data_IF_777846604735
#
_entry.id   IF_777846604735
#
_cell.length_a   1.000
_cell.length_b   1.000
_cell.length_c   1.000
_cell.angle_alpha   90.00
_cell.angle_beta   90.00
_cell.angle_gamma   90.00
#
_symmetry.space_group_name_H-M   'P 1'
#
loop_
_entity.id
_entity.type
_entity.pdbx_description
1 polymer ?
#
# COMPACT_ATOMS: atom_id res chain seq x y z
N UNK A 1 -14.50 0.10 -17.89
CA UNK A 1 -14.14 1.13 -18.25
C UNK A 1 -12.81 0.96 -18.54
N UNK A 2 -12.04 2.05 -19.56
CA UNK A 2 -10.83 2.21 -20.08
C UNK A 2 -9.91 2.38 -19.00
N UNK A 3 -8.29 1.83 -19.45
CA UNK A 3 -7.60 2.48 -18.64
C UNK A 3 -6.98 3.46 -18.00
N UNK A 4 -7.43 4.50 -19.05
CA UNK A 4 -6.85 5.77 -18.73
C UNK A 4 -8.29 6.84 -17.53
N UNK A 5 -9.32 5.99 -17.77
CA UNK A 5 -10.32 6.91 -17.43
C UNK A 5 -10.27 6.22 -15.62
N UNK A 6 -9.67 4.92 -15.79
CA UNK A 6 -9.57 4.66 -14.09
C UNK A 6 -8.19 4.81 -13.54
N UNK A 7 -7.36 5.27 -14.53
CA UNK A 7 -6.03 6.43 -13.65
C UNK A 7 -6.42 7.51 -13.56
N UNK A 8 -7.58 8.21 -14.13
CA UNK A 8 -8.31 9.56 -13.51
C UNK A 8 -8.82 9.23 -12.48
N UNK A 9 -9.97 8.24 -12.56
CA UNK A 9 -10.70 8.32 -11.42
C UNK A 9 -10.40 7.76 -9.96
N UNK A 10 -8.58 6.90 -10.14
CA UNK A 10 -8.56 6.62 -8.80
C UNK A 10 -8.06 8.11 -7.98
N UNK A 11 -8.28 8.13 -6.59
CA UNK A 11 -7.93 9.10 -5.98
C UNK A 11 -7.84 8.75 -4.56
N UNK A 12 -6.74 9.20 -3.95
CA UNK A 12 -6.43 8.77 -2.25
C UNK A 12 -7.81 9.35 -1.70
N UNK A 13 -8.51 8.02 -0.95
CA UNK A 13 -9.82 8.41 -0.08
C UNK A 13 -8.94 8.01 1.58
N UNK A 14 -9.49 9.07 2.16
CA UNK A 14 -9.12 8.77 3.77
C UNK A 14 -10.15 8.37 4.50
N UNK A 15 -11.50 8.80 4.30
CA UNK A 15 -12.75 8.68 5.00
C UNK A 15 -13.25 7.15 4.36
N UNK A 16 -13.14 6.13 5.36
CA UNK A 16 -13.15 4.60 4.44
C UNK A 16 -14.27 4.01 5.61
N UNK A 17 -15.03 3.22 4.65
CA UNK A 17 -16.04 2.80 6.29
C UNK A 17 -16.42 1.31 5.54
N UNK A 18 -17.23 0.43 5.77
CA UNK A 18 -17.48 -1.08 5.31
C UNK A 18 -18.39 -1.55 4.28
N UNK A 19 -19.52 -0.48 4.25
CA UNK A 19 -20.40 -0.90 3.24
C UNK A 19 -19.84 -0.92 2.05
N UNK A 20 -19.59 -2.41 1.25
CA UNK A 20 -18.28 -2.75 0.55
C UNK A 20 -19.72 -3.35 -0.12
N UNK A 21 -19.85 -3.71 -1.56
CA UNK A 21 -20.81 -4.26 -2.28
C UNK A 21 -19.70 -6.08 -2.87
N UNK A 22 -18.45 -5.90 -2.24
CA UNK A 22 -17.79 -7.07 -2.87
C UNK A 22 -17.53 -8.04 -1.24
N UNK A 23 -17.33 -9.04 -1.33
CA UNK A 23 -16.69 -9.65 -0.20
C UNK A 23 -15.69 -9.86 -0.25
N UNK A 24 -14.97 -10.61 0.76
CA UNK A 24 -13.49 -10.12 0.83
C UNK A 24 -12.89 -11.51 -0.49
N UNK A 25 -13.00 -12.30 -0.46
CA UNK A 25 -12.81 -13.28 -1.55
C UNK A 25 -12.67 -12.82 -3.29
N UNK A 26 -13.48 -12.06 -3.07
CA UNK A 26 -13.37 -11.26 -4.89
C UNK A 26 -12.59 -9.69 -4.40
N UNK A 27 -12.47 -9.29 -3.71
CA UNK A 27 -11.23 -8.06 -3.28
C UNK A 27 -9.91 -9.03 -3.61
N UNK A 28 -10.10 -10.39 -2.68
CA UNK A 28 -8.65 -11.40 -2.30
C UNK A 28 -8.54 -11.45 -4.06
N UNK A 29 -9.60 -11.71 -5.38
CA UNK A 29 -8.97 -12.14 -6.37
C UNK A 29 -8.42 -11.37 -7.38
N UNK A 30 -9.08 -9.68 -6.78
CA UNK A 30 -8.71 -8.33 -7.83
C UNK A 30 -7.11 -8.55 -7.36
N UNK A 31 -7.18 -8.28 -6.24
CA UNK A 31 -5.42 -8.20 -5.43
C UNK A 31 -5.02 -9.16 -6.03
N UNK A 32 -4.91 -10.25 -6.37
CA UNK A 32 -4.22 -11.76 -6.80
C UNK A 32 -3.62 -11.48 -8.22
N UNK A 33 -5.30 -10.94 -8.67
CA UNK A 33 -4.78 -11.09 -10.19
C UNK A 33 -3.50 -9.79 -10.43
N UNK A 34 -3.62 -8.95 -9.84
CA UNK A 34 -2.62 -7.63 -9.91
C UNK A 34 -1.70 -8.15 -9.14
N UNK A 35 -1.17 -8.59 -8.48
CA UNK A 35 0.10 -9.14 -7.95
C UNK A 35 0.55 -10.61 -9.03
N UNK A 36 -0.55 -11.38 -9.65
CA UNK A 36 0.26 -12.40 -10.47
C UNK A 36 0.80 -11.37 -11.99
N UNK A 37 0.02 -10.34 -12.30
CA UNK A 37 0.22 -9.95 -14.12
C UNK A 37 0.92 -8.29 -13.47
N UNK A 38 1.15 -7.71 -12.48
CA UNK A 38 1.88 -6.64 -12.45
C UNK A 38 3.33 -7.38 -12.56
N UNK A 39 5.11 -6.44 -13.33
CA UNK A 39 5.59 -6.95 -14.09
C UNK A 39 6.88 -6.97 -12.74
N UNK A 40 7.91 -7.46 -13.15
CA UNK A 40 8.97 -6.83 -12.37
C UNK A 40 10.11 -7.19 -13.16
N UNK A 41 11.22 -7.27 -12.07
CA UNK A 41 12.63 -7.36 -13.12
C UNK A 41 13.00 -8.49 -12.90
N UNK A 42 13.32 -8.75 -14.51
CA UNK A 42 13.80 -10.38 -15.14
C UNK A 42 12.54 -11.33 -14.71
N UNK A 43 11.36 -10.85 -14.53
CA UNK A 43 9.69 -11.83 -13.86
C UNK A 43 10.29 -12.07 -12.85
N UNK A 44 11.28 -11.80 -11.90
CA UNK A 44 11.63 -12.08 -10.38
C UNK A 44 10.10 -11.83 -9.55
N UNK A 45 9.81 -12.17 -8.68
CA UNK A 45 8.78 -12.23 -7.58
C UNK A 45 9.37 -11.66 -6.10
N UNK A 46 10.15 -10.28 -6.89
CA UNK A 46 10.86 -9.83 -4.89
C UNK A 46 9.49 -8.98 -4.56
N UNK A 47 8.00 -8.88 -4.88
CA UNK A 47 6.86 -8.34 -3.75
C UNK A 47 6.28 -9.23 -3.17
N UNK A 48 6.07 -9.52 -2.11
CA UNK A 48 5.16 -10.11 -1.15
C UNK A 48 4.05 -9.09 -0.72
N UNK A 49 3.05 -9.68 -0.45
CA UNK A 49 1.58 -8.80 -0.23
C UNK A 49 0.58 -9.67 0.76
N UNK A 50 0.21 -9.08 1.79
CA UNK A 50 -0.64 -9.44 3.05
C UNK A 50 -1.61 -8.57 3.01
N UNK A 51 -2.88 -9.74 2.66
CA UNK A 51 -4.18 -8.90 2.82
C UNK A 51 -5.02 -9.22 4.50
N UNK A 52 -5.46 -7.84 4.54
CA UNK A 52 -5.62 -8.15 6.34
C UNK A 52 -7.10 -7.57 6.44
N UNK A 53 -8.25 -8.89 6.74
CA UNK A 53 -9.32 -8.50 6.93
C UNK A 53 -9.70 -8.30 8.74
N UNK A 54 -11.01 -7.74 9.18
CA UNK A 54 -11.99 -7.75 10.24
C UNK A 54 -10.71 -7.51 11.03
N UNK A 55 -10.31 -8.38 12.26
CA UNK A 55 -9.49 -8.38 13.28
C UNK A 55 -8.25 -7.91 12.97
N UNK A 56 -7.62 -8.64 12.21
CA UNK A 56 -5.80 -8.33 11.60
C UNK A 56 -5.74 -6.86 11.10
N UNK A 57 -6.81 -6.21 10.16
CA UNK A 57 -6.68 -5.36 10.07
C UNK A 57 -6.98 -3.76 11.30
N UNK A 58 -7.74 -4.11 12.21
CA UNK A 58 -8.16 -3.88 13.44
C UNK A 58 -6.48 -3.70 14.15
N UNK A 59 -5.98 -4.60 14.46
CA UNK A 59 -4.96 -4.85 14.90
C UNK A 59 -3.58 -3.89 14.28
N UNK A 60 -3.39 -3.91 12.87
CA UNK A 60 -2.68 -2.97 12.29
C UNK A 60 -2.62 -1.40 12.50
N UNK A 61 -3.78 -1.36 12.63
CA UNK A 61 -4.40 0.42 13.10
C UNK A 61 -4.28 0.76 14.66
N UNK A 62 -4.62 -0.35 15.58
CA UNK A 62 -3.95 -0.38 16.81
C UNK A 62 -2.77 -0.10 17.26
N UNK A 63 -1.68 -1.10 16.42
CA UNK A 63 -0.47 -0.97 16.74
C UNK A 63 0.40 0.36 16.51
N UNK A 64 -0.47 0.92 14.83
CA UNK A 64 0.13 2.24 14.38
C UNK A 64 -0.26 3.61 15.67
N UNK A 65 -1.52 3.15 15.91
CA UNK A 65 -1.84 4.01 16.91
C UNK A 65 -1.04 3.48 18.47
N UNK A 66 -0.95 2.48 18.92
CA UNK A 66 0.24 2.20 19.88
C UNK A 66 1.57 3.31 20.52
N UNK A 67 2.34 2.82 18.91
CA UNK A 67 3.42 3.53 18.58
C UNK A 67 3.52 5.10 18.67
N UNK A 68 2.51 5.40 17.91
CA UNK A 68 2.65 6.98 17.99
C UNK A 68 2.22 7.66 19.21
N UNK A 69 1.43 7.14 20.02
CA UNK A 69 1.26 7.24 20.96
C UNK A 69 2.32 7.79 22.18
N UNK A 70 3.06 6.55 22.09
CA UNK A 70 4.52 6.24 22.78
C UNK A 70 5.77 7.43 21.93
N UNK A 71 5.59 7.81 20.83
CA UNK A 71 6.90 8.65 19.87
C UNK A 71 6.11 10.20 20.47
N UNK A 72 4.95 10.44 20.80
CA UNK A 72 4.32 11.65 20.34
C UNK A 72 4.07 11.87 21.72
N UNK A 73 4.41 11.60 22.68
CA UNK A 73 3.83 11.67 24.33
C UNK A 73 4.07 12.83 25.11
N UNK A 74 4.71 13.65 24.34
CA UNK A 74 5.23 15.14 24.97
C UNK A 74 4.46 16.14 23.68
N UNK A 75 3.56 15.71 22.64
CA UNK A 75 2.86 16.42 21.18
C UNK A 75 1.35 15.95 21.57
N UNK A 76 0.75 16.76 22.54
CA UNK A 76 -0.80 15.75 22.38
C UNK A 76 -1.85 16.25 21.06
N UNK A 77 -1.44 17.47 20.84
CA UNK A 77 -2.06 18.02 19.59
C UNK A 77 -1.63 17.03 18.48
N UNK A 78 -0.51 16.56 17.79
CA UNK A 78 0.00 16.43 16.80
C UNK A 78 -0.64 14.78 17.29
N UNK A 79 -0.46 14.38 18.14
CA UNK A 79 -0.93 12.66 18.60
C UNK A 79 -2.49 12.93 18.02
N UNK A 80 -3.20 13.50 18.96
CA UNK A 80 -4.43 13.89 18.63
C UNK A 80 -5.04 14.10 16.97
N UNK A 81 -4.51 14.40 15.78
CA UNK A 81 -4.69 14.74 14.59
C UNK A 81 -4.37 13.49 13.91
N UNK A 82 -2.89 12.80 14.60
CA UNK A 82 -2.48 11.46 14.09
C UNK A 82 -3.65 10.11 14.40
N UNK A 83 -3.98 10.11 15.77
CA UNK A 83 -5.22 9.40 16.13
C UNK A 83 -6.59 9.43 14.78
N UNK A 84 -6.83 10.81 14.87
CA UNK A 84 -8.17 10.61 14.07
C UNK A 84 -8.02 10.55 12.73
N UNK A 85 -6.54 10.82 11.75
CA UNK A 85 -6.48 10.34 10.75
C UNK A 85 -6.03 8.63 10.85
N UNK A 86 -5.67 7.46 11.63
CA UNK A 86 -5.58 6.77 11.94
C UNK A 86 -6.82 6.14 12.41
N UNK A 87 -8.35 6.56 12.55
CA UNK A 87 -9.22 6.01 12.75
C UNK A 87 -10.10 6.02 11.91
N UNK A 88 -10.32 6.70 11.06
CA UNK A 88 -10.65 6.69 9.68
C UNK A 88 -9.67 5.66 8.79
N UNK A 89 -8.80 4.84 8.62
CA UNK A 89 -8.26 4.46 8.34
C UNK A 89 -8.84 2.50 8.64
N UNK A 90 -8.89 2.97 10.16
CA UNK A 90 -9.16 1.53 10.93
C UNK A 90 -10.74 1.50 10.67
N UNK A 91 -11.44 2.30 10.30
CA UNK A 91 -12.93 2.33 9.91
C UNK A 91 -13.27 1.57 8.48
N UNK A 92 -12.36 1.39 7.51
CA UNK A 92 -12.08 0.32 6.33
C UNK A 92 -12.47 -0.81 6.69
N UNK A 93 -12.62 -1.67 5.92
CA UNK A 93 -12.73 -3.37 5.72
C UNK A 93 -11.54 -4.12 5.74
N UNK A 94 -10.66 -3.18 5.32
CA UNK A 94 -8.81 -4.38 4.86
C UNK A 94 -7.53 -3.16 4.79
N UNK A 95 -7.04 -3.83 4.92
CA UNK A 95 -5.65 -3.19 4.98
C UNK A 95 -4.74 -4.32 4.18
N UNK A 96 -3.90 -3.59 3.04
CA UNK A 96 -2.50 -4.19 2.33
C UNK A 96 -1.68 -3.69 2.95
N UNK A 97 -0.80 -4.95 2.93
CA UNK A 97 0.93 -4.81 3.33
C UNK A 97 1.27 -5.37 2.23
N UNK A 98 2.49 -4.18 2.09
CA UNK A 98 3.60 -4.70 0.81
C UNK A 98 4.60 -4.76 1.30
N UNK A 99 5.24 -5.83 0.94
CA UNK A 99 6.98 -6.29 1.34
C UNK A 99 7.41 -6.46 -0.26
N UNK A 100 9.24 -5.66 0.64
CA UNK A 100 10.17 -6.57 -0.85
C UNK A 100 10.92 -7.54 0.06
N UNK A 101 10.82 -8.69 -0.28
CA UNK A 101 12.10 -9.67 0.00
C UNK A 101 13.43 -9.55 -0.61
N UNK A 102 14.12 -8.82 0.88
CA UNK A 102 15.73 -9.11 0.82
C UNK A 102 16.44 -10.28 0.72
N UNK A 103 15.84 -11.39 0.40
CA UNK A 103 16.80 -12.47 0.39
C UNK A 103 16.79 -12.78 -1.31
N UNK A 104 15.32 -12.73 -1.79
CA UNK A 104 15.35 -12.89 -3.05
C UNK A 104 16.41 -11.92 -3.80
N UNK A 105 15.87 -10.61 -3.27
CA UNK A 105 16.69 -8.96 -3.95
C UNK A 105 18.30 -9.65 -4.10
N UNK A 106 19.33 -10.54 -2.60
CA UNK A 106 20.40 -10.66 -2.65
C UNK A 106 20.91 -11.68 -3.28
N UNK A 107 19.71 -12.66 -3.53
CA UNK A 107 20.29 -13.98 -4.82
C UNK A 107 20.36 -13.47 -5.82
N UNK A 108 19.34 -12.32 -5.94
CA UNK A 108 19.47 -11.64 -7.48
C UNK A 108 21.25 -10.91 -8.00
N UNK A 109 21.47 -10.01 -6.49
CA UNK A 109 22.58 -9.28 -7.01
C UNK A 109 23.85 -10.30 -7.36
N UNK A 110 24.24 -11.36 -6.06
CA UNK A 110 25.15 -12.67 -6.22
C UNK A 110 24.51 -12.99 -7.46
N UNK A 111 23.53 -13.48 -8.53
CA UNK A 111 23.35 -14.78 -10.02
C UNK A 111 23.74 -13.08 -10.81
N UNK A 112 23.25 -12.06 -10.46
CA UNK A 112 23.51 -11.06 -11.56
C UNK A 112 24.26 -9.67 -10.96
N UNK A 113 25.45 -10.07 -11.17
CA UNK A 113 26.95 -9.74 -10.65
C UNK A 113 27.02 -7.93 -10.89
N UNK A 114 26.61 -7.78 -12.58
CA UNK A 114 26.57 -6.96 -13.02
C UNK A 114 25.49 -6.06 -13.05
N UNK A 115 24.72 -6.10 -12.59
CA UNK A 115 23.36 -5.46 -12.41
C UNK A 115 23.03 -5.38 -10.54
N UNK A 116 24.32 -5.70 -10.05
CA UNK A 116 23.72 -5.89 -8.67
C UNK A 116 23.10 -4.62 -7.83
N UNK A 117 23.92 -3.39 -8.20
CA UNK A 117 23.73 -2.14 -7.70
C UNK A 117 21.92 -1.87 -8.13
N UNK A 118 21.86 -2.65 -9.04
CA UNK A 118 19.81 -2.06 -9.55
C UNK A 118 18.79 -2.80 -8.85
N UNK A 119 19.10 -4.06 -8.30
CA UNK A 119 18.10 -4.72 -7.79
C UNK A 119 17.08 -4.12 -6.95
N UNK A 120 17.71 -3.65 -5.88
CA UNK A 120 16.79 -2.73 -5.06
C UNK A 120 16.15 -1.76 -5.67
N UNK A 121 17.10 -1.18 -6.55
CA UNK A 121 15.99 -0.11 -7.26
C UNK A 121 14.36 -0.44 -8.07
N UNK A 122 14.98 -1.43 -8.96
CA UNK A 122 13.93 -2.49 -9.48
C UNK A 122 12.99 -2.94 -8.97
N UNK A 123 13.16 -3.70 -7.48
CA UNK A 123 12.63 -4.23 -6.74
C UNK A 123 11.15 -2.79 -6.14
N UNK A 124 12.21 -1.90 -5.52
CA UNK A 124 11.12 -0.70 -5.61
C UNK A 124 10.13 -0.02 -6.51
N UNK A 125 10.63 -0.58 -7.67
CA UNK A 125 9.88 -0.03 -8.81
C UNK A 125 8.71 -0.60 -8.95
N UNK A 126 9.16 -1.72 -9.17
CA UNK A 126 8.67 -2.90 -9.47
C UNK A 126 6.84 -2.93 -8.37
N UNK A 127 7.43 -3.26 -7.03
CA UNK A 127 6.37 -2.49 -5.75
C UNK A 127 5.63 -1.49 -6.08
N UNK A 128 6.10 -0.44 -6.41
CA UNK A 128 5.20 0.85 -6.51
C UNK A 128 3.68 0.58 -8.07
N UNK A 129 4.60 -0.24 -8.90
CA UNK A 129 3.85 -0.37 -10.18
C UNK A 129 2.50 -1.11 -9.33
N UNK A 130 2.64 -2.44 -8.48
CA UNK A 130 2.28 -2.82 -8.20
C UNK A 130 1.01 -2.90 -7.01
N UNK A 131 1.19 -1.84 -5.97
CA UNK A 131 0.75 -0.64 -5.23
C UNK A 131 -0.41 0.08 -6.12
N UNK A 132 0.33 0.36 -7.39
CA UNK A 132 -0.33 1.45 -8.54
C UNK A 132 -1.56 0.55 -9.16
N UNK A 133 -1.33 -0.91 -9.30
CA UNK A 133 -2.29 -1.58 -10.00
C UNK A 133 -3.69 -1.97 -9.22
N UNK A 134 -2.91 -2.22 -7.91
CA UNK A 134 -3.98 -2.44 -6.91
C UNK A 134 -5.09 -1.56 -6.38
N UNK A 135 -4.14 -0.15 -6.40
CA UNK A 135 -5.32 0.84 -6.09
C UNK A 135 -6.08 0.98 -7.12
N UNK A 136 -5.56 1.02 -8.64
CA UNK A 136 -6.58 1.49 -9.50
C UNK A 136 -7.13 0.41 -9.53
N UNK A 137 -7.21 -0.73 -10.05
CA UNK A 137 -8.36 -1.87 -9.46
C UNK A 137 -9.46 -1.53 -8.98
N UNK A 138 -8.93 -1.60 -7.46
CA UNK A 138 -10.01 -1.66 -5.88
C UNK A 138 -11.05 -0.11 -6.96
N UNK A 139 -10.59 0.96 -7.23
CA UNK A 139 -10.85 2.16 -7.68
C UNK A 139 -11.89 1.84 -8.53
N UNK A 140 -11.54 1.01 -9.33
CA UNK A 140 -12.71 0.41 -10.72
C UNK A 140 -13.96 -0.28 -10.03
N UNK A 141 -13.65 -0.87 -9.15
CA UNK A 141 -14.96 -1.44 -8.13
C UNK A 141 -15.64 -0.58 -7.28
N UNK A 142 -15.40 0.87 -7.47
CA UNK A 142 -15.93 1.88 -6.35
C UNK A 142 -15.10 1.55 -4.47
N UNK A 143 -14.00 0.99 -4.69
CA UNK A 143 -13.21 0.80 -3.46
C UNK A 143 -12.83 2.02 -3.38
N UNK A 144 -12.75 2.71 -2.08
CA UNK A 144 -11.41 3.73 -1.77
C UNK A 144 -10.61 3.36 -1.11
N UNK A 145 -9.44 3.74 -1.62
CA UNK A 145 -8.26 3.39 -1.20
C UNK A 145 -7.12 4.68 -0.14
N UNK A 146 -5.66 4.62 -0.03
CA UNK A 146 -4.95 5.43 0.28
C UNK A 146 -3.92 4.51 0.96
N UNK A 147 -2.48 5.24 0.18
CA UNK A 147 -1.23 5.10 0.80
C UNK A 147 -0.87 5.27 1.73
N UNK A 148 -0.28 4.38 3.08
CA UNK A 148 0.18 4.94 4.02
C UNK A 148 1.84 3.93 4.20
N UNK A 149 2.75 5.26 5.03
CA UNK A 149 4.07 4.64 4.79
C UNK A 149 4.54 4.58 6.92
N UNK A 150 4.00 3.99 7.60
CA UNK A 150 4.73 3.99 8.87
C UNK A 150 5.24 3.35 9.13
N UNK A 151 5.83 2.55 8.30
CA UNK A 151 7.37 1.77 8.30
C UNK A 151 8.61 2.81 8.14
N UNK A 152 9.58 2.76 9.09
CA UNK A 152 9.95 1.41 9.87
C UNK A 152 9.20 1.13 11.31
N UNK A 153 8.33 2.12 11.56
CA UNK A 153 7.72 2.33 12.95
C UNK A 153 7.54 1.10 13.42
N UNK A 154 6.38 0.31 12.65
CA UNK A 154 5.71 -0.67 12.63
C UNK A 154 6.21 -1.84 12.26
N UNK A 155 7.27 -1.78 11.59
CA UNK A 155 8.01 -3.51 11.06
C UNK A 155 7.96 -4.04 11.71
N UNK A 156 8.53 -4.51 12.90
CA UNK A 156 8.68 -5.36 14.09
C UNK A 156 7.27 -5.84 14.35
N UNK A 157 6.71 -4.82 14.71
CA UNK A 157 4.72 -5.54 15.50
C UNK A 157 4.25 -5.95 14.32
N UNK A 158 4.37 -5.71 13.08
CA UNK A 158 3.67 -5.96 11.93
C UNK A 158 4.40 -7.23 11.28
N UNK A 159 6.02 -7.93 12.15
CA UNK A 159 6.55 -9.16 11.59
C UNK A 159 5.97 -9.96 12.27
N UNK A 160 5.88 -9.70 13.84
CA UNK A 160 5.20 -10.35 14.96
C UNK A 160 4.29 -10.83 15.29
N UNK A 161 3.01 -10.01 14.34
CA UNK A 161 1.66 -9.93 14.32
C UNK A 161 0.76 -11.15 13.04
N UNK A 162 1.85 -11.08 12.15
CA UNK A 162 1.37 -12.01 10.45
C UNK A 162 2.79 -13.51 10.87
N UNK A 163 3.79 -13.27 11.58
CA UNK A 163 4.84 -14.45 11.86
C UNK A 163 5.22 -14.05 10.50
N UNK A 164 5.63 -13.15 9.67
CA UNK A 164 6.43 -13.52 8.45
C UNK A 164 7.99 -13.45 8.59
N UNK A 165 8.59 -13.28 7.57
CA UNK A 165 10.05 -13.87 7.56
C UNK A 165 10.63 -12.79 7.94
N UNK A 166 11.93 -12.25 8.61
CA UNK A 166 11.98 -11.56 8.48
C UNK A 166 13.27 -10.92 7.66
N UNK A 167 13.21 -11.60 6.46
CA UNK A 167 13.79 -10.88 5.22
C UNK A 167 12.57 -10.43 4.64
N UNK A 168 11.51 -9.92 4.53
CA UNK A 168 10.75 -9.62 4.41
C UNK A 168 10.37 -8.04 4.97
N UNK A 169 11.11 -6.98 4.40
CA UNK A 169 10.82 -5.97 4.40
C UNK A 169 9.38 -5.13 3.93
N UNK A 170 8.85 -4.34 4.76
CA UNK A 170 7.43 -3.44 4.67
C UNK A 170 7.99 -2.13 3.93
N UNK A 171 7.31 -2.03 2.91
CA UNK A 171 7.35 -1.17 2.12
C UNK A 171 6.22 0.09 2.17
N UNK A 172 5.00 -0.48 2.57
CA UNK A 172 3.66 0.46 2.27
C UNK A 172 2.30 -0.19 2.70
N UNK A 173 1.54 0.32 3.36
CA UNK A 173 -0.07 0.17 4.30
C UNK A 173 -0.77 1.05 3.02
N UNK A 174 -1.99 0.08 2.47
CA UNK A 174 -2.79 0.82 1.72
C UNK A 174 -4.36 0.05 2.40
N UNK A 175 -4.89 0.81 3.56
CA UNK A 175 -6.14 0.89 3.86
C UNK A 175 -6.81 0.74 3.29
N UNK A 176 -8.39 0.38 3.01
CA UNK A 176 -9.59 0.42 1.78
C UNK A 176 -10.74 0.30 2.24
N UNK A 177 -11.34 0.32 2.08
CA UNK A 177 -13.31 0.27 1.91
C UNK A 177 -14.24 1.44 1.24
N UNK A 178 -15.70 0.95 1.90
CA UNK A 178 -15.96 2.43 1.08
C UNK A 178 -15.72 3.48 0.97
N UNK A 179 -16.15 4.47 0.28
CA UNK A 179 -15.72 5.94 0.10
C UNK A 179 -17.24 6.94 0.76
N UNK A 180 -16.61 7.05 2.03
CA UNK A 180 -17.25 7.47 2.62
C UNK A 180 -17.64 9.25 2.63
N UNK A 181 -16.44 9.81 1.85
CA UNK A 181 -16.31 11.26 1.38
C UNK A 181 -15.64 11.25 0.36
N UNK A 182 -15.87 12.07 -0.57
CA UNK A 182 -15.35 12.37 -1.91
C UNK A 182 -14.08 13.30 -1.28
N UNK A 183 -13.06 12.82 -2.05
CA UNK A 183 -11.59 13.59 -1.85
C UNK A 183 -11.62 14.96 -2.48
N UNK A 184 -11.05 15.97 -1.75
CA UNK A 184 -10.87 17.34 -2.71
C UNK A 184 -10.60 17.48 -3.85
N UNK A 185 -10.63 18.42 -4.80
CA UNK A 185 -10.86 18.61 -6.15
C UNK A 185 -9.07 18.59 -5.91
N UNK A 186 -8.46 17.73 -7.12
CA UNK A 186 -6.86 17.40 -7.30
C UNK A 186 -6.19 18.66 -8.48
N UNK A 187 -5.24 19.63 -8.05
CA UNK A 187 -4.30 19.92 -8.59
C UNK A 187 -4.01 19.34 -9.89
N UNK A 188 -4.21 19.73 -11.15
CA UNK A 188 -3.30 18.90 -11.75
C UNK A 188 -2.34 20.26 -12.53
N UNK A 189 -1.13 19.98 -12.22
CA UNK A 189 -0.16 20.23 -12.98
C UNK A 189 0.15 20.53 -14.52
N UNK A 190 0.70 21.66 -15.13
CA UNK A 190 0.55 21.67 -16.52
C UNK A 190 2.06 20.43 -16.91
N UNK A 191 1.89 19.68 -17.49
CA UNK A 191 2.87 18.33 -17.78
C UNK A 191 3.85 19.14 -19.04
N UNK A 192 3.09 20.29 -19.64
CA UNK A 192 4.64 20.77 -20.60
C UNK A 192 5.83 21.23 -19.85
N UNK A 193 6.25 20.96 -18.58
CA UNK A 193 7.29 21.27 -17.60
C UNK A 193 7.95 20.03 -17.79
N UNK A 194 7.41 19.12 -17.95
CA UNK A 194 7.84 17.37 -17.73
C UNK A 194 7.94 16.61 -19.10
N UNK A 195 7.12 16.99 -19.95
CA UNK A 195 6.89 16.19 -20.76
C UNK A 195 7.98 17.14 -22.22
N UNK A 196 8.91 16.72 -22.63
CA UNK A 196 9.46 17.06 -24.23
C UNK A 196 9.29 16.03 -25.47
N UNK A 197 9.07 16.70 -26.40
CA UNK A 197 8.74 15.91 -27.57
C UNK A 197 9.87 16.56 -28.72
N UNK A 198 10.61 15.31 -29.50
CA UNK A 198 11.63 16.36 -30.14
C UNK A 198 11.82 15.40 -31.48
#
# INVERSE_FOLDING_TARGET
MEFLQALKNRRSIYNLGTNVNLSNKEITSIISDCLKYSPSAFNYPTTNVIIAFGEKHQQIWQITTDILKEKLAKKEETFAVAQNKINKFKAGVGTILFFEDTEIINELKETYAMYAENFSTWSNQANGMLQNNIWTALSQVNIGANLQHYNPLIDDKIKELFSIPDTWKLTAQMPFGSIEAQPNEKYIEDISTRLKIY
#
